data_IF_943078053460
#
_entry.id   IF_943078053460
#
_cell.length_a   1.000
_cell.length_b   1.000
_cell.length_c   1.000
_cell.angle_alpha   90.00
_cell.angle_beta   90.00
_cell.angle_gamma   90.00
#
_symmetry.space_group_name_H-M   'P 1'
#
loop_
_entity.id
_entity.type
_entity.pdbx_description
1 polymer ?
#
# COMPACT_ATOMS: atom_id res chain seq x y z
N UNK A 1 -13.37 10.11 13.61
CA UNK A 1 -12.83 8.45 13.41
C UNK A 1 -11.73 7.39 13.38
N UNK A 2 -11.57 6.32 13.90
CA UNK A 2 -10.44 5.56 14.50
C UNK A 2 -9.37 5.26 13.15
N UNK A 3 -8.72 4.68 13.55
CA UNK A 3 -7.35 4.53 12.07
C UNK A 3 -7.83 3.48 11.44
N UNK A 4 -9.14 2.13 11.87
CA UNK A 4 -9.32 1.19 11.54
C UNK A 4 -10.87 1.47 10.26
N UNK A 5 -11.72 2.81 10.68
CA UNK A 5 -12.36 2.87 9.90
C UNK A 5 -12.04 3.89 8.95
N UNK A 6 -11.41 4.87 9.24
CA UNK A 6 -10.44 5.78 8.04
C UNK A 6 -9.39 4.59 7.16
N UNK A 7 -9.36 3.57 7.63
CA UNK A 7 -8.53 3.01 6.77
C UNK A 7 -9.12 1.86 5.50
N UNK A 8 -10.26 1.50 6.24
CA UNK A 8 -11.43 0.99 5.23
C UNK A 8 -12.06 2.00 4.26
N UNK A 9 -12.64 3.22 4.68
CA UNK A 9 -13.28 3.89 4.06
C UNK A 9 -12.04 4.33 2.51
N UNK A 10 -10.64 4.56 3.07
CA UNK A 10 -9.37 4.54 2.28
C UNK A 10 -9.52 3.40 1.08
N UNK A 11 -9.16 2.18 1.90
CA UNK A 11 -8.95 0.76 1.30
C UNK A 11 -10.45 0.27 -0.03
N UNK A 12 -11.60 0.55 0.89
CA UNK A 12 -12.49 -0.16 -0.44
C UNK A 12 -12.42 0.77 -1.50
N UNK A 13 -12.60 1.89 -1.84
CA UNK A 13 -12.33 3.23 -3.38
C UNK A 13 -11.28 2.34 -3.39
N UNK A 14 -10.27 2.30 -3.09
CA UNK A 14 -8.94 2.14 -3.64
C UNK A 14 -8.60 1.10 -4.47
N UNK A 15 -9.33 -0.05 -3.72
CA UNK A 15 -9.16 -1.68 -4.41
C UNK A 15 -10.17 -1.59 -5.18
N UNK A 16 -11.16 -1.15 -5.69
CA UNK A 16 -12.17 -1.03 -6.93
C UNK A 16 -11.26 -0.37 -7.83
N UNK A 17 -10.60 0.96 -7.66
CA UNK A 17 -10.19 1.82 -8.53
C UNK A 17 -8.51 1.01 -9.25
N UNK A 18 -7.95 -0.05 -8.37
CA UNK A 18 -6.29 -0.94 -8.26
C UNK A 18 -7.31 -1.85 -9.64
N UNK A 19 -8.39 -2.37 -9.02
CA UNK A 19 -9.15 -3.31 -9.62
C UNK A 19 -8.83 -3.52 -11.23
N UNK A 20 -10.10 -2.10 -11.28
CA UNK A 20 -10.34 -1.53 -12.61
C UNK A 20 -9.47 -1.30 -13.17
N UNK A 21 -7.70 -0.70 -13.25
CA UNK A 21 -7.04 -0.03 -13.75
C UNK A 21 -6.24 -1.83 -13.94
N UNK A 22 -6.25 -2.91 -13.17
CA UNK A 22 -5.49 -3.72 -13.54
C UNK A 22 -6.13 -4.51 -14.54
N UNK A 23 -7.47 -4.57 -14.47
CA UNK A 23 -8.71 -5.13 -15.72
C UNK A 23 -8.53 -4.01 -17.01
N UNK A 24 -8.14 -3.22 -17.26
CA UNK A 24 -7.67 -2.28 -18.49
C UNK A 24 -6.33 -2.99 -18.58
N UNK A 25 -5.68 -2.20 -17.80
CA UNK A 25 -4.24 -2.03 -18.73
C UNK A 25 -3.04 -3.59 -18.04
N UNK A 26 -3.93 -4.16 -17.33
CA UNK A 26 -2.82 -4.80 -16.49
C UNK A 26 -1.98 -4.49 -15.43
N UNK A 27 -1.07 -5.28 -14.62
CA UNK A 27 -0.52 -5.09 -13.63
C UNK A 27 0.45 -4.10 -13.88
N UNK A 28 1.46 -5.22 -15.41
CA UNK A 28 2.44 -4.58 -16.02
C UNK A 28 2.51 -2.92 -16.53
N UNK A 29 0.88 -3.12 -16.82
CA UNK A 29 0.68 -1.68 -17.59
C UNK A 29 0.81 -0.48 -16.94
N UNK A 30 0.51 -0.94 -15.60
CA UNK A 30 0.46 -0.15 -14.87
C UNK A 30 1.60 0.91 -14.74
N UNK A 31 2.66 0.12 -14.37
CA UNK A 31 4.44 0.71 -14.26
C UNK A 31 4.96 1.17 -15.79
N UNK A 32 4.70 0.65 -16.99
CA UNK A 32 4.92 0.88 -18.53
C UNK A 32 4.23 2.15 -18.26
N UNK A 33 3.03 2.73 -18.30
CA UNK A 33 2.51 3.96 -18.31
C UNK A 33 3.45 5.07 -17.14
N UNK A 34 3.79 4.69 -16.52
CA UNK A 34 4.55 5.73 -15.61
C UNK A 34 5.80 5.80 -16.56
N UNK A 35 6.21 4.98 -16.92
CA UNK A 35 7.98 4.65 -17.36
C UNK A 35 8.07 5.67 -18.90
N UNK A 36 6.70 5.96 -19.32
CA UNK A 36 6.90 7.02 -20.94
C UNK A 36 7.43 8.36 -20.80
N UNK A 37 7.40 8.70 -19.44
CA UNK A 37 7.74 10.07 -19.01
C UNK A 37 8.69 10.57 -17.57
N UNK A 38 9.43 11.32 -17.68
CA UNK A 38 10.10 11.98 -16.38
C UNK A 38 9.20 12.09 -15.30
N UNK A 39 7.75 12.86 -15.69
CA UNK A 39 6.97 12.91 -14.58
C UNK A 39 6.73 11.91 -14.13
N UNK A 40 6.43 10.47 -14.86
CA UNK A 40 6.05 9.68 -14.41
C UNK A 40 6.92 8.98 -13.23
N UNK A 41 8.37 9.35 -13.75
CA UNK A 41 9.11 8.35 -13.09
C UNK A 41 9.45 8.65 -11.63
N UNK A 42 9.20 10.11 -11.54
CA UNK A 42 8.95 11.05 -10.40
C UNK A 42 8.02 10.42 -9.49
N UNK A 43 7.07 10.24 -10.24
CA UNK A 43 5.93 9.66 -9.39
C UNK A 43 5.59 8.16 -8.86
N UNK A 44 6.46 7.10 -9.65
CA UNK A 44 7.07 6.20 -9.32
C UNK A 44 8.41 6.23 -7.88
N UNK A 45 9.24 7.18 -8.13
CA UNK A 45 10.09 7.19 -6.86
C UNK A 45 9.52 7.73 -6.07
N UNK A 46 8.64 8.96 -6.13
CA UNK A 46 7.49 9.10 -4.91
C UNK A 46 6.82 7.69 -4.39
N UNK A 47 6.46 7.14 -4.63
CA UNK A 47 5.58 5.97 -4.12
C UNK A 47 6.53 4.93 -3.61
N UNK A 48 8.07 4.59 -4.39
CA UNK A 48 9.03 3.91 -3.94
C UNK A 48 9.30 4.04 -2.21
N UNK A 49 9.51 5.60 -2.24
CA UNK A 49 10.05 6.44 -1.16
C UNK A 49 8.74 6.43 -0.19
N UNK A 50 7.60 6.71 -0.51
CA UNK A 50 6.54 6.25 0.87
C UNK A 50 6.33 4.87 0.98
N UNK A 51 6.38 4.08 0.02
CA UNK A 51 6.38 3.22 0.77
C UNK A 51 7.57 2.42 1.83
N UNK A 52 9.22 2.87 1.46
CA UNK A 52 9.42 2.50 2.55
C UNK A 52 9.57 3.24 3.98
N UNK A 53 9.28 4.67 3.68
CA UNK A 53 8.86 5.34 4.93
C UNK A 53 7.49 4.43 5.32
N UNK A 54 6.68 3.89 4.84
CA UNK A 54 5.47 3.34 5.58
C UNK A 54 6.06 1.86 6.06
N UNK A 55 7.00 1.24 5.69
CA UNK A 55 7.51 0.13 6.07
C UNK A 55 8.76 0.69 7.47
N UNK A 56 8.90 1.57 7.63
CA UNK A 56 9.92 2.26 8.70
C UNK A 56 9.02 1.98 9.67
N UNK A 57 7.94 2.20 10.09
CA UNK A 57 7.14 2.38 11.19
C UNK A 57 5.87 0.99 11.55
N UNK A 58 5.76 0.58 10.24
CA UNK A 58 4.93 -1.07 10.27
C UNK A 58 5.14 -2.20 10.52
N UNK A 59 7.08 -2.09 10.15
CA UNK A 59 7.99 -3.35 10.83
C UNK A 59 8.09 -3.40 12.27
N UNK A 60 8.28 -2.37 12.91
CA UNK A 60 8.87 -2.17 14.54
C UNK A 60 7.21 -2.33 15.17
N UNK A 61 6.26 -1.56 14.76
CA UNK A 61 4.84 -2.09 15.25
C UNK A 61 4.51 -3.44 15.14
N UNK A 62 3.98 -4.02 13.65
CA UNK A 62 4.33 -5.80 13.77
C UNK A 62 5.29 -6.57 14.95
N UNK A 63 6.38 -6.43 14.83
CA UNK A 63 7.71 -6.46 15.85
C UNK A 63 6.89 -6.60 16.71
N UNK A 64 6.40 -5.25 17.56
CA UNK A 64 5.76 -4.99 18.84
C UNK A 64 4.91 -5.50 19.63
N UNK A 65 4.08 -6.50 18.41
CA UNK A 65 2.58 -6.82 18.41
C UNK A 65 2.90 -8.35 18.74
N UNK A 66 4.27 -8.87 18.52
CA UNK A 66 4.47 -10.35 18.60
C UNK A 66 3.93 -11.01 17.16
N UNK A 67 4.02 -10.16 16.31
CA UNK A 67 3.52 -10.89 14.72
C UNK A 67 5.02 -10.72 13.88
N UNK A 68 4.64 -11.84 13.26
CA UNK A 68 5.84 -11.84 11.53
C UNK A 68 5.76 -10.50 10.91
N UNK A 69 6.44 -9.63 10.63
CA UNK A 69 6.27 -8.29 9.58
C UNK A 69 6.37 -8.61 7.99
N UNK A 70 6.56 -10.13 7.49
CA UNK A 70 7.10 -9.55 6.42
C UNK A 70 6.12 -10.29 5.19
N UNK A 71 5.08 -10.50 5.95
CA UNK A 71 3.99 -10.88 4.80
C UNK A 71 3.16 -9.22 4.68
N UNK A 72 3.25 -8.30 5.35
CA UNK A 72 3.11 -6.77 5.10
C UNK A 72 4.25 -6.57 4.40
N UNK A 73 5.35 -6.61 4.86
CA UNK A 73 6.36 -6.17 3.94
C UNK A 73 6.32 -6.71 2.36
N UNK A 74 6.39 -7.54 2.30
CA UNK A 74 5.92 -8.37 0.51
C UNK A 74 4.79 -7.87 0.01
N UNK A 75 3.63 -7.73 0.94
CA UNK A 75 2.25 -7.63 0.06
C UNK A 75 2.12 -5.80 0.32
N UNK A 76 3.70 -4.92 1.08
CA UNK A 76 3.54 -3.68 0.53
C UNK A 76 4.42 -3.45 -0.69
N UNK A 77 5.60 -4.01 -0.98
CA UNK A 77 5.97 -4.32 -2.42
C UNK A 77 5.45 -4.29 -3.59
N UNK A 78 4.81 -4.95 -3.56
CA UNK A 78 3.99 -5.93 -4.58
C UNK A 78 2.65 -4.77 -4.63
N UNK A 79 1.98 -4.77 -3.82
CA UNK A 79 0.82 -3.82 -3.38
C UNK A 79 -0.01 -2.73 -3.41
N UNK A 80 1.17 -2.15 -2.92
CA UNK A 80 1.68 -0.95 -2.58
C UNK A 80 0.95 -0.31 -1.00
N UNK A 81 0.15 0.86 -1.46
CA UNK A 81 -0.54 1.28 -0.11
C UNK A 81 -1.66 0.38 0.30
N UNK A 82 -2.40 -1.02 -0.60
CA UNK A 82 -3.02 -2.10 0.05
C UNK A 82 -3.01 -2.56 0.99
N UNK A 83 -1.71 -3.47 0.88
CA UNK A 83 -1.08 -3.56 2.47
C UNK A 83 -1.15 -2.73 3.85
N UNK A 84 -0.38 -2.29 3.89
CA UNK A 84 -0.88 -0.86 4.99
C UNK A 84 -1.85 -0.62 5.22
N UNK A 85 -3.14 -0.25 4.19
CA UNK A 85 -4.56 0.16 4.76
C UNK A 85 -4.93 -1.33 5.21
N UNK A 86 -5.18 -2.68 4.51
CA UNK A 86 -5.50 -3.58 5.19
C UNK A 86 -4.46 -3.85 6.64
N UNK A 87 -3.53 -3.77 6.88
CA UNK A 87 -2.77 -3.60 8.15
C UNK A 87 -3.57 -2.84 9.24
N UNK A 88 -4.04 -1.72 8.55
CA UNK A 88 -4.80 -0.46 9.67
C UNK A 88 -6.28 -0.91 10.20
N UNK A 89 -6.76 -1.57 8.61
CA UNK A 89 -8.14 -2.42 8.47
C UNK A 89 -8.37 -3.48 10.02
N UNK A 90 -7.58 -4.29 9.96
CA UNK A 90 -7.57 -5.32 10.86
C UNK A 90 -6.85 -5.17 11.99
N UNK A 91 -6.03 -4.09 12.93
CA UNK A 91 -5.42 -4.12 13.73
C UNK A 91 -5.29 -3.08 14.15
N UNK A 92 -5.86 -1.18 13.13
CA UNK A 92 -5.74 -0.17 14.08
C UNK A 92 -6.73 0.27 14.64
N UNK A 93 -7.67 -0.68 15.17
CA UNK A 93 -8.72 -0.52 16.33
C UNK A 93 -8.20 -1.34 17.82
N UNK A 94 -6.61 -2.01 18.19
CA UNK A 94 -6.82 -2.27 19.43
C UNK A 94 -6.01 -1.27 20.59
N UNK A 95 -6.43 0.04 20.40
CA UNK A 95 -5.77 1.28 21.00
C UNK A 95 -6.82 1.30 22.62
#
# INVERSE_FOLDING_TARGET
MNKRTLAIVILIPFLALTLYSVAQDGYVGLFEYQMQSPAGWQVLVDLVIALLLVLSWLVPEARRQGKNPWPWVVATLFLGSISPLLYLAVHGGKD
#
